data_IF_201146748344
#
_entry.id   IF_201146748344
#
_cell.length_a   1.000
_cell.length_b   1.000
_cell.length_c   1.000
_cell.angle_alpha   90.00
_cell.angle_beta   90.00
_cell.angle_gamma   90.00
#
_symmetry.space_group_name_H-M   'P 1'
#
loop_
_entity.id
_entity.type
_entity.pdbx_description
1 polymer ?
#
# COMPACT_ATOMS: atom_id res chain seq x y z
N UNK A 1 -26.62 10.17 0.59
CA UNK A 1 -25.71 9.55 1.07
C UNK A 1 -26.63 8.50 1.45
N UNK A 2 -26.51 7.57 1.58
CA UNK A 2 -26.90 5.97 1.99
C UNK A 2 -26.05 5.16 2.74
N UNK A 3 -26.39 4.53 4.65
CA UNK A 3 -25.33 3.97 5.22
C UNK A 3 -24.95 2.83 4.68
N UNK A 4 -24.31 1.92 5.09
CA UNK A 4 -24.49 0.63 4.51
C UNK A 4 -23.04 0.05 6.00
N UNK A 5 -23.47 -0.88 5.99
CA UNK A 5 -22.80 -2.08 7.02
C UNK A 5 -22.10 -3.28 6.43
N UNK A 6 -21.20 -3.05 6.61
CA UNK A 6 -19.81 -4.54 6.03
C UNK A 6 -19.81 -4.98 7.39
N UNK A 7 -19.47 -6.75 7.41
CA UNK A 7 -18.67 -7.63 8.20
C UNK A 7 -17.47 -8.59 7.45
N UNK A 8 -16.78 -8.31 8.01
CA UNK A 8 -15.20 -9.07 6.91
C UNK A 8 -14.67 -10.14 7.98
N UNK A 9 -14.82 -11.56 7.71
CA UNK A 9 -14.21 -12.26 8.40
C UNK A 9 -12.91 -12.97 8.01
N UNK A 10 -11.76 -13.39 9.18
CA UNK A 10 -10.35 -13.66 8.40
C UNK A 10 -10.15 -14.80 9.45
N UNK A 11 -9.47 -15.57 9.02
CA UNK A 11 -8.58 -16.10 9.79
C UNK A 11 -6.71 -16.51 9.32
N UNK A 12 -6.37 -15.94 11.06
CA UNK A 12 -4.78 -15.40 10.99
C UNK A 12 -4.10 -16.74 10.21
N UNK A 13 -3.39 -16.75 9.06
CA UNK A 13 -2.33 -17.58 8.53
C UNK A 13 -0.98 -17.80 9.72
N UNK A 14 -0.03 -18.83 9.43
CA UNK A 14 0.85 -18.72 10.22
C UNK A 14 1.97 -18.00 9.11
N UNK A 15 1.41 -17.70 8.06
CA UNK A 15 3.18 -16.64 7.32
C UNK A 15 2.74 -14.75 7.65
N UNK A 16 1.73 -14.51 8.10
CA UNK A 16 1.26 -13.09 8.63
C UNK A 16 1.01 -12.61 9.89
N UNK A 17 1.18 -11.40 9.81
CA UNK A 17 1.12 -10.52 11.53
C UNK A 17 -0.58 -10.78 11.51
N UNK A 18 -0.49 -10.42 13.19
CA UNK A 18 -1.70 -9.86 13.26
C UNK A 18 -2.79 -8.60 13.05
N UNK A 19 -2.06 -7.70 12.35
CA UNK A 19 -2.14 -6.37 11.70
C UNK A 19 -2.59 -6.82 10.14
N UNK A 20 -1.57 -7.54 9.68
CA UNK A 20 -2.39 -7.85 8.12
C UNK A 20 -3.60 -8.61 8.04
N UNK A 21 -4.05 -9.43 9.26
CA UNK A 21 -4.95 -10.37 9.00
C UNK A 21 -6.27 -9.03 9.78
N UNK A 22 -5.92 -8.82 10.06
CA UNK A 22 -7.19 -7.12 10.19
C UNK A 22 -7.24 -6.63 9.14
N UNK A 23 -6.23 -5.75 8.77
CA UNK A 23 -5.96 -5.09 7.03
C UNK A 23 -6.75 -6.08 5.99
N UNK A 24 -6.69 -7.62 6.25
CA UNK A 24 -7.71 -8.36 5.42
C UNK A 24 -9.45 -8.52 5.82
N UNK A 25 -9.20 -8.70 7.29
CA UNK A 25 -10.82 -8.39 7.61
C UNK A 25 -11.62 -7.04 7.18
N UNK A 26 -10.85 -6.33 7.14
CA UNK A 26 -11.25 -4.95 6.84
C UNK A 26 -11.31 -4.74 5.62
N UNK A 27 -10.69 -5.52 4.44
CA UNK A 27 -10.85 -5.32 3.54
C UNK A 27 -11.96 -6.36 2.79
N UNK A 28 -12.18 -7.42 3.51
CA UNK A 28 -13.58 -7.94 3.39
C UNK A 28 -14.90 -7.06 3.77
N UNK A 29 -14.46 -6.76 5.13
CA UNK A 29 -15.81 -5.73 5.34
C UNK A 29 -16.24 -4.70 4.51
N UNK A 30 -15.12 -4.10 3.70
CA UNK A 30 -15.27 -2.66 2.69
C UNK A 30 -16.07 -3.53 1.08
N UNK A 31 -15.42 -4.75 1.27
CA UNK A 31 -16.36 -5.76 0.13
C UNK A 31 -17.48 -5.73 0.02
N UNK A 32 -17.94 -6.49 1.67
CA UNK A 32 -19.33 -6.74 1.76
C UNK A 32 -20.08 -5.26 1.66
N UNK A 33 -19.76 -4.00 2.10
CA UNK A 33 -20.26 -2.94 1.68
C UNK A 33 -20.42 -2.74 0.18
N UNK A 34 -19.56 -3.14 -0.28
CA UNK A 34 -19.13 -2.48 -2.11
C UNK A 34 -20.20 -3.78 -2.99
N UNK A 35 -20.77 -4.64 -2.12
CA UNK A 35 -21.62 -5.53 -2.64
C UNK A 35 -22.90 -4.69 -2.53
N UNK A 36 -23.12 -4.41 -1.33
CA UNK A 36 -24.24 -3.80 -1.07
C UNK A 36 -24.63 -2.40 -1.84
N UNK A 37 -23.91 -1.77 -2.13
CA UNK A 37 -23.73 -1.03 -2.46
C UNK A 37 -23.91 -0.84 -4.33
N UNK A 38 -23.66 -2.07 -4.78
CA UNK A 38 -23.68 -2.38 -6.34
C UNK A 38 -24.96 -2.75 -6.26
N UNK A 39 -25.52 -3.77 -5.52
CA UNK A 39 -27.14 -4.26 -5.78
C UNK A 39 -27.46 -2.77 -5.60
N UNK A 40 -27.49 -2.01 -5.13
CA UNK A 40 -28.42 -0.88 -4.82
C UNK A 40 -28.86 0.40 -5.94
N UNK A 41 -27.47 0.18 -6.79
CA UNK A 41 -26.86 0.53 -7.94
C UNK A 41 -27.65 -0.12 -8.93
N UNK A 42 -27.90 -1.49 -9.04
CA UNK A 42 -27.97 -2.38 -9.82
C UNK A 42 -29.82 -2.01 -10.03
N UNK A 43 -30.37 -2.05 -8.95
CA UNK A 43 -31.69 -2.06 -9.19
C UNK A 43 -32.28 -0.72 -8.69
N UNK A 44 -31.44 0.35 -9.03
CA UNK A 44 -32.02 1.56 -9.48
C UNK A 44 -32.05 2.05 -11.02
N UNK A 45 -31.17 1.09 -11.71
CA UNK A 45 -30.73 1.59 -13.34
C UNK A 45 -31.21 0.30 -13.68
N UNK A 46 -32.10 0.27 -14.82
CA UNK A 46 -32.28 -0.94 -15.67
C UNK A 46 -31.65 -0.87 -17.00
N UNK A 47 -30.69 -1.77 -16.46
CA UNK A 47 -29.31 -2.58 -17.04
C UNK A 47 -29.11 -2.93 -18.09
N UNK A 48 -28.42 -1.94 -19.10
CA UNK A 48 -28.21 -2.73 -20.84
C UNK A 48 -27.04 -3.00 -20.57
N UNK A 49 -26.08 -4.14 -20.69
CA UNK A 49 -24.58 -5.24 -20.99
C UNK A 49 -23.76 -5.27 -19.46
N UNK A 50 -24.38 -5.99 -18.66
CA UNK A 50 -23.98 -6.52 -17.56
C UNK A 50 -22.32 -7.10 -17.97
N UNK A 51 -21.72 -6.47 -17.95
CA UNK A 51 -20.09 -6.77 -17.74
C UNK A 51 -19.31 -6.35 -16.51
N UNK A 52 -19.39 -7.49 -15.37
CA UNK A 52 -19.21 -6.97 -14.10
C UNK A 52 -18.33 -8.49 -14.17
N UNK A 53 -16.81 -8.24 -14.23
CA UNK A 53 -15.90 -9.03 -13.45
C UNK A 53 -15.80 -8.96 -11.88
N UNK A 54 -16.27 -9.91 -11.02
CA UNK A 54 -16.28 -10.01 -10.14
C UNK A 54 -14.89 -8.99 -9.28
N UNK A 55 -13.61 -9.64 -9.56
CA UNK A 55 -12.37 -8.75 -9.03
C UNK A 55 -12.29 -7.37 -9.13
N UNK A 56 -12.78 -6.78 -10.19
CA UNK A 56 -12.47 -5.49 -10.48
C UNK A 56 -13.45 -4.56 -9.90
N UNK A 57 -14.78 -4.74 -9.51
CA UNK A 57 -15.48 -3.86 -8.94
C UNK A 57 -15.41 -4.51 -7.53
N UNK A 58 -15.15 -5.37 -6.90
CA UNK A 58 -14.55 -5.35 -5.48
C UNK A 58 -13.44 -4.79 -5.29
N UNK A 59 -12.44 -4.36 -6.09
CA UNK A 59 -11.52 -3.74 -5.42
C UNK A 59 -11.52 -2.37 -5.88
N UNK A 60 -12.48 -1.57 -6.67
CA UNK A 60 -12.79 -0.25 -6.71
C UNK A 60 -13.61 0.31 -6.62
N UNK A 61 -15.04 -0.77 -5.71
CA UNK A 61 -16.43 0.01 -4.59
C UNK A 61 -15.50 0.44 -3.57
N UNK A 62 -14.58 -0.07 -2.54
CA UNK A 62 -14.18 0.13 -1.66
C UNK A 62 -13.71 1.62 -1.20
N UNK A 63 -13.53 1.93 -2.08
CA UNK A 63 -12.73 3.44 -2.32
C UNK A 63 -13.54 4.93 -2.54
N UNK A 64 -15.14 3.97 -2.55
CA UNK A 64 -15.70 4.95 -2.52
C UNK A 64 -17.14 5.21 -1.52
N UNK A 65 -16.23 4.16 -0.23
CA UNK A 65 -16.78 4.05 0.55
C UNK A 65 -16.18 4.87 1.79
N UNK A 66 -17.30 6.03 2.62
CA UNK A 66 -16.36 6.77 3.70
C UNK A 66 -16.53 5.89 4.71
N UNK A 67 -15.29 5.57 5.64
CA UNK A 67 -15.68 5.28 6.57
C UNK A 67 -16.01 5.86 7.78
N UNK A 68 -17.66 5.53 8.41
CA UNK A 68 -17.83 6.37 9.65
C UNK A 68 -17.29 5.40 10.61
N UNK A 69 -17.70 4.07 11.06
CA UNK A 69 -17.17 3.42 12.42
C UNK A 69 -16.65 2.41 11.83
N UNK A 70 -15.42 1.69 12.58
CA UNK A 70 -14.82 0.46 12.40
C UNK A 70 -14.54 -0.18 13.79
N UNK A 71 -15.12 -1.21 13.88
CA UNK A 71 -14.79 -2.36 15.10
C UNK A 71 -14.45 -3.22 14.83
N UNK A 72 -13.19 -4.12 15.22
CA UNK A 72 -12.44 -5.02 14.86
C UNK A 72 -12.51 -6.07 16.12
N UNK A 73 -12.98 -7.28 16.58
CA UNK A 73 -13.17 -8.33 17.58
C UNK A 73 -11.95 -9.17 16.82
N UNK A 74 -11.24 -10.25 18.03
CA UNK A 74 -10.93 -11.29 17.80
C UNK A 74 -11.11 -12.18 18.39
N UNK A 75 -11.38 -13.65 18.06
CA UNK A 75 -11.56 -14.84 18.64
C UNK A 75 -10.42 -15.82 18.40
N UNK A 76 -9.98 -16.62 19.34
CA UNK A 76 -9.08 -18.14 19.58
C UNK A 76 -10.23 -18.92 19.55
N UNK A 77 -10.75 -19.62 18.58
CA UNK A 77 -11.02 -21.43 18.13
C UNK A 77 -10.35 -22.22 19.43
N UNK A 78 -11.45 -23.62 19.08
CA UNK A 78 -10.50 -24.89 20.16
C UNK A 78 -9.45 -24.98 19.44
N UNK A 79 -9.07 -24.83 17.99
CA UNK A 79 -7.77 -25.57 17.51
C UNK A 79 -6.88 -24.95 17.63
N UNK A 80 -7.10 -23.27 18.15
CA UNK A 80 -5.88 -22.30 18.58
C UNK A 80 -5.90 -21.12 17.81
N UNK A 81 -6.43 -21.51 16.41
CA UNK A 81 -6.84 -20.25 15.18
C UNK A 81 -7.43 -19.38 15.87
N UNK A 82 -6.52 -17.95 15.40
CA UNK A 82 -7.30 -16.62 15.35
C UNK A 82 -8.14 -16.01 14.26
N UNK A 83 -9.33 -16.21 14.45
CA UNK A 83 -9.98 -15.53 13.65
C UNK A 83 -10.76 -14.16 13.98
N UNK A 84 -10.66 -13.01 13.16
CA UNK A 84 -10.85 -11.71 13.53
C UNK A 84 -11.85 -10.97 12.68
N UNK A 85 -12.62 -10.25 12.95
CA UNK A 85 -14.40 -10.08 12.78
C UNK A 85 -13.97 -8.40 12.62
N UNK A 86 -14.11 -7.70 11.73
CA UNK A 86 -13.86 -6.49 11.34
C UNK A 86 -15.67 -6.24 11.07
N UNK A 87 -16.12 -5.44 11.36
CA UNK A 87 -17.70 -4.74 11.51
C UNK A 87 -16.94 -3.03 11.06
N UNK A 88 -17.95 -2.75 9.78
CA UNK A 88 -17.60 -1.52 9.36
C UNK A 88 -18.78 -0.79 9.01
N UNK A 89 -18.90 0.05 9.31
CA UNK A 89 -19.99 0.94 9.02
C UNK A 89 -19.50 2.30 8.22
N UNK A 90 -20.01 2.60 6.83
CA UNK A 90 -19.83 3.73 6.26
C UNK A 90 -20.81 3.85 5.10
N UNK A 91 -20.65 5.06 4.24
CA UNK A 91 -21.50 6.10 3.66
C UNK A 91 -21.05 6.13 2.16
N UNK A 92 -21.89 5.67 1.01
CA UNK A 92 -21.51 5.81 -0.17
C UNK A 92 -23.03 6.30 -0.69
N UNK A 93 -22.38 7.23 -1.83
CA UNK A 93 -23.11 7.74 -3.14
C UNK A 93 -23.49 6.86 -3.93
N UNK A 94 -24.40 6.37 -4.23
CA UNK A 94 -24.84 5.81 -5.38
C UNK A 94 -24.50 5.96 -6.64
N UNK A 95 -25.27 7.39 -6.74
CA UNK A 95 -25.12 8.22 -8.12
C UNK A 95 -23.62 8.58 -8.00
N UNK A 96 -22.64 8.86 -7.73
CA UNK A 96 -21.64 8.98 -7.76
C UNK A 96 -20.64 7.93 -8.25
N UNK A 97 -20.98 6.95 -7.36
CA UNK A 97 -20.31 5.45 -7.61
C UNK A 97 -20.84 4.86 -9.11
N UNK A 98 -21.86 4.92 -9.63
CA UNK A 98 -22.86 5.00 -10.71
C UNK A 98 -21.81 5.93 -11.96
N UNK A 99 -21.60 7.03 -11.87
CA UNK A 99 -20.98 8.33 -12.41
C UNK A 99 -19.48 7.79 -12.69
N UNK A 100 -18.87 7.07 -11.52
CA UNK A 100 -17.24 6.41 -11.71
C UNK A 100 -17.36 5.43 -12.64
N UNK A 101 -18.45 4.58 -12.00
CA UNK A 101 -18.46 2.73 -12.83
C UNK A 101 -18.51 3.15 -14.11
N UNK A 102 -19.23 3.99 -14.69
CA UNK A 102 -20.14 4.27 -16.14
C UNK A 102 -18.64 5.03 -16.82
N UNK A 103 -17.83 5.98 -16.37
CA UNK A 103 -16.59 6.61 -16.95
C UNK A 103 -15.17 4.96 -17.01
N UNK A 104 -14.92 4.61 -16.23
CA UNK A 104 -14.46 3.27 -16.33
C UNK A 104 -14.86 1.86 -17.39
N UNK A 105 -16.20 1.98 -17.06
CA UNK A 105 -16.56 0.89 -18.50
C UNK A 105 -16.33 0.82 -20.07
N UNK A 106 -16.15 2.47 -19.95
CA UNK A 106 -15.82 2.75 -21.31
C UNK A 106 -14.33 2.30 -21.93
N UNK A 107 -13.60 2.13 -21.03
CA UNK A 107 -11.92 2.28 -21.04
C UNK A 107 -11.35 0.84 -21.48
N UNK A 108 -12.36 -0.37 -21.22
CA UNK A 108 -11.82 -1.71 -21.89
C UNK A 108 -13.19 -2.13 -22.44
N UNK A 109 -12.18 -2.32 -24.35
CA UNK A 109 -12.52 -3.48 -24.42
C UNK A 109 -12.67 -3.01 -25.94
N UNK A 110 -11.44 -4.22 -26.70
CA UNK A 110 -10.97 -4.89 -27.32
C UNK A 110 -9.17 -5.34 -28.05
N UNK A 111 -8.24 -6.06 -27.68
CA UNK A 111 -7.78 -7.16 -28.14
C UNK A 111 -6.69 -7.95 -27.55
N UNK A 112 -7.02 -8.96 -27.87
CA UNK A 112 -6.22 -10.10 -27.40
C UNK A 112 -4.50 -10.54 -27.96
N UNK A 113 -3.74 -11.34 -27.44
CA UNK A 113 -2.47 -11.76 -27.56
C UNK A 113 -1.50 -12.61 -26.82
N UNK A 114 -1.92 -13.69 -26.74
CA UNK A 114 -0.71 -15.09 -26.60
C UNK A 114 -0.04 -14.73 -25.36
N UNK A 115 0.62 -15.51 -24.38
CA UNK A 115 1.75 -16.38 -23.61
C UNK A 115 2.59 -16.52 -24.22
N UNK A 116 4.12 -16.79 -24.06
CA UNK A 116 5.05 -17.58 -23.97
C UNK A 116 6.07 -17.50 -22.94
N UNK A 117 6.49 -18.25 -21.92
CA UNK A 117 7.37 -19.39 -21.57
C UNK A 117 8.63 -18.32 -21.41
N UNK A 118 9.37 -18.94 -19.73
CA UNK A 118 10.42 -18.23 -18.91
C UNK A 118 11.70 -19.54 -19.36
N UNK A 119 12.71 -18.20 -19.59
CA UNK A 119 14.10 -19.05 -19.39
C UNK A 119 14.84 -18.26 -17.98
N UNK A 120 16.00 -19.28 -17.65
CA UNK A 120 16.35 -19.10 -16.22
C UNK A 120 17.65 -17.95 -15.96
N UNK A 121 17.73 -17.78 -15.03
CA UNK A 121 18.88 -17.04 -14.08
C UNK A 121 20.21 -17.12 -14.13
N UNK A 122 21.19 -16.69 -14.22
CA UNK A 122 22.08 -17.54 -13.80
C UNK A 122 22.90 -17.23 -12.62
N UNK A 123 23.22 -18.37 -12.03
CA UNK A 123 23.51 -18.64 -10.41
C UNK A 123 25.13 -17.62 -10.34
N UNK A 124 25.24 -17.03 -9.34
CA UNK A 124 26.27 -16.53 -8.62
C UNK A 124 26.89 -16.97 -7.74
N UNK A 125 27.80 -17.98 -7.74
CA UNK A 125 28.95 -18.34 -6.50
C UNK A 125 28.99 -17.53 -5.24
N UNK A 126 28.87 -17.33 -4.17
CA UNK A 126 29.18 -16.54 -3.12
C UNK A 126 30.57 -17.16 -2.43
N UNK A 127 31.76 -15.61 -2.43
CA UNK A 127 32.88 -16.12 -1.99
C UNK A 127 33.23 -16.01 -0.44
N UNK A 128 33.93 -16.35 0.36
CA UNK A 128 34.21 -17.08 1.80
C UNK A 128 34.90 -16.16 2.78
N UNK A 129 34.08 -15.36 3.70
CA UNK A 129 34.45 -14.79 4.37
C UNK A 129 34.60 -14.90 5.71
N UNK A 130 36.27 -14.94 6.35
CA UNK A 130 36.69 -15.71 7.45
C UNK A 130 35.96 -15.17 8.68
N UNK A 131 35.80 -16.27 9.52
CA UNK A 131 34.97 -16.02 10.85
C UNK A 131 36.42 -15.01 11.92
N UNK A 132 35.26 -14.15 12.41
CA UNK A 132 35.93 -13.27 13.72
C UNK A 132 35.19 -14.00 15.11
N UNK A 133 35.98 -14.46 16.28
CA UNK A 133 34.61 -14.90 17.37
C UNK A 133 33.89 -13.81 17.86
N UNK A 134 32.61 -14.06 17.77
CA UNK A 134 31.50 -13.02 18.36
C UNK A 134 31.70 -14.19 19.64
N UNK A 135 31.53 -13.44 20.80
CA UNK A 135 31.21 -14.00 22.50
C UNK A 135 29.49 -14.02 22.43
N UNK A 136 29.13 -15.36 22.28
CA UNK A 136 27.56 -15.11 22.03
C UNK A 136 27.15 -15.39 23.61
N UNK A 137 26.69 -14.47 23.99
CA UNK A 137 25.57 -14.94 25.70
C UNK A 137 24.41 -15.52 24.86
N UNK A 138 25.02 -17.28 25.94
CA UNK A 138 24.12 -18.29 26.26
C UNK A 138 21.97 -17.77 26.09
N UNK A 139 21.38 -17.74 25.37
CA UNK A 139 19.64 -18.03 25.20
C UNK A 139 18.97 -18.14 26.92
N UNK A 140 18.93 -17.06 27.49
CA UNK A 140 18.11 -17.31 28.96
C UNK A 140 16.27 -17.19 28.28
N UNK A 141 15.57 -18.29 27.87
CA UNK A 141 14.53 -18.10 28.02
C UNK A 141 13.58 -17.17 28.91
N UNK A 142 12.88 -16.14 28.56
CA UNK A 142 12.11 -15.58 29.05
C UNK A 142 10.43 -15.84 29.15
N UNK A 143 9.44 -16.57 29.58
CA UNK A 143 8.59 -16.87 29.92
C UNK A 143 8.57 -15.32 30.65
N UNK A 144 7.55 -14.74 30.05
CA UNK A 144 6.98 -13.34 30.93
C UNK A 144 5.57 -12.41 29.57
N UNK A 145 4.92 -11.92 29.89
CA UNK A 145 4.28 -10.67 28.86
C UNK A 145 5.16 -9.74 27.95
N UNK A 146 4.92 -9.20 27.08
CA UNK A 146 5.20 -8.36 26.34
C UNK A 146 5.52 -6.70 26.95
N UNK A 147 6.99 -7.05 28.24
CA UNK A 147 7.58 -5.91 28.43
C UNK A 147 7.20 -4.41 27.38
N UNK A 148 6.61 -3.63 27.54
CA UNK A 148 6.62 -2.29 26.44
C UNK A 148 8.10 -1.77 26.23
N UNK A 149 8.41 -1.26 27.46
CA UNK A 149 9.88 -1.43 27.93
C UNK A 149 10.85 -1.86 26.98
N UNK A 150 11.88 -1.23 26.48
CA UNK A 150 12.69 -1.65 25.55
C UNK A 150 14.44 -2.20 26.34
N UNK A 151 14.31 -3.17 26.39
CA UNK A 151 15.81 -3.54 27.42
C UNK A 151 17.12 -2.61 27.20
N UNK A 152 17.94 -2.08 28.01
CA UNK A 152 18.66 -1.51 28.23
C UNK A 152 20.21 -1.42 27.02
N UNK A 153 20.26 -2.82 27.02
CA UNK A 153 20.93 -3.41 26.18
C UNK A 153 20.62 -2.99 24.35
N UNK A 154 19.54 -2.45 24.03
CA UNK A 154 18.83 -2.19 22.76
C UNK A 154 18.76 -0.63 22.59
N UNK A 155 18.86 -0.23 23.79
CA UNK A 155 18.92 1.36 23.50
C UNK A 155 19.89 2.10 22.57
N UNK A 156 21.01 1.70 22.35
CA UNK A 156 21.83 1.99 21.05
C UNK A 156 21.42 1.39 19.97
N UNK A 157 20.61 0.40 19.70
CA UNK A 157 19.94 0.07 18.44
C UNK A 157 18.48 0.77 18.20
N UNK A 158 17.75 1.16 19.24
CA UNK A 158 17.14 2.16 18.81
C UNK A 158 17.19 3.78 18.56
N UNK A 159 17.59 4.35 19.38
CA UNK A 159 18.67 5.31 18.60
C UNK A 159 19.10 5.15 17.31
N UNK A 160 19.93 4.21 16.68
CA UNK A 160 20.75 4.18 15.75
C UNK A 160 19.55 3.99 14.75
N UNK A 161 18.52 2.60 14.82
CA UNK A 161 16.90 3.01 14.04
C UNK A 161 16.51 3.83 13.95
N UNK A 162 15.99 4.86 14.65
CA UNK A 162 15.40 6.17 14.58
C UNK A 162 16.14 7.24 13.57
N UNK A 163 17.72 7.07 13.78
CA UNK A 163 18.48 8.17 13.12
C UNK A 163 18.39 7.18 11.62
N UNK A 164 18.55 6.53 11.23
CA UNK A 164 18.10 5.70 9.89
C UNK A 164 17.12 5.39 9.22
N UNK A 165 15.93 5.73 10.07
CA UNK A 165 14.39 6.04 9.87
C UNK A 165 14.22 7.51 9.60
N UNK A 166 14.89 8.49 10.21
CA UNK A 166 14.54 9.96 9.60
C UNK A 166 15.57 9.95 8.47
N UNK A 167 16.83 9.64 8.35
CA UNK A 167 17.44 9.99 6.92
C UNK A 167 16.91 9.08 5.51
N UNK A 168 15.95 7.81 6.01
CA UNK A 168 15.70 7.29 5.25
C UNK A 168 14.40 7.70 4.64
N UNK A 169 13.85 8.35 5.28
CA UNK A 169 12.22 8.44 5.41
C UNK A 169 11.61 6.90 5.69
N UNK A 170 12.31 5.98 6.90
CA UNK A 170 10.92 5.27 6.50
C UNK A 170 9.84 5.02 6.86
N UNK A 171 9.00 4.39 6.90
CA UNK A 171 7.50 4.00 7.55
C UNK A 171 7.85 2.98 8.50
N UNK A 172 7.00 3.14 9.81
CA UNK A 172 7.17 2.06 10.55
C UNK A 172 7.41 1.08 10.29
N UNK A 173 6.75 0.04 9.21
CA UNK A 173 6.75 -0.59 8.68
C UNK A 173 8.45 -1.02 8.10
N UNK A 174 8.82 -0.02 7.58
CA UNK A 174 10.39 -0.18 6.97
C UNK A 174 11.48 -0.06 7.82
N UNK A 175 11.06 0.36 9.04
CA UNK A 175 11.89 0.57 10.18
C UNK A 175 11.63 -0.93 10.89
N UNK A 176 10.72 -1.64 11.03
CA UNK A 176 10.46 -2.68 11.22
C UNK A 176 11.45 -4.14 10.21
N UNK A 177 11.26 -3.55 8.87
CA UNK A 177 12.19 -4.45 8.24
C UNK A 177 13.50 -4.38 8.02
N UNK A 178 14.08 -3.10 8.14
CA UNK A 178 15.36 -2.59 8.65
C UNK A 178 15.84 -3.47 9.82
N UNK A 179 15.13 -3.02 10.97
CA UNK A 179 15.89 -4.17 11.93
C UNK A 179 15.68 -6.15 11.98
N UNK A 180 15.08 -6.43 11.28
CA UNK A 180 14.86 -7.61 10.78
C UNK A 180 16.46 -8.16 9.99
N UNK A 181 16.53 -7.24 9.15
CA UNK A 181 17.32 -7.28 8.17
C UNK A 181 18.76 -7.07 8.83
N UNK A 182 18.67 -6.10 9.81
CA UNK A 182 20.23 -6.23 10.71
C UNK A 182 20.43 -7.63 11.72
N UNK A 183 19.60 -8.20 11.71
CA UNK A 183 19.56 -9.79 12.59
C UNK A 183 18.93 -9.98 14.01
N UNK A 184 18.16 -8.17 14.09
CA UNK A 184 17.52 -8.17 15.50
C UNK A 184 15.93 -9.24 15.28
N UNK A 185 15.89 -10.41 17.04
CA UNK A 185 14.91 -10.97 16.40
C UNK A 185 13.68 -10.36 16.59
N UNK A 186 12.71 -10.66 15.76
CA UNK A 186 11.10 -10.20 15.86
C UNK A 186 10.69 -9.47 16.74
N UNK A 187 10.36 -9.56 18.13
CA UNK A 187 10.06 -9.69 19.46
C UNK A 187 11.29 -7.94 19.21
N UNK A 188 12.14 -7.83 19.29
CA UNK A 188 12.83 -6.40 19.58
C UNK A 188 12.68 -5.78 18.18
N UNK A 189 12.33 -6.09 17.29
CA UNK A 189 12.51 -5.16 15.81
C UNK A 189 10.74 -4.58 15.97
N UNK A 190 9.81 -5.42 17.18
CA UNK A 190 8.20 -4.60 17.28
C UNK A 190 8.99 -3.88 17.81
N UNK A 191 9.59 -3.97 19.73
CA UNK A 191 9.47 -2.89 19.82
C UNK A 191 10.09 -1.66 19.99
N UNK A 192 11.10 -1.77 18.77
CA UNK A 192 11.90 -1.00 18.44
C UNK A 192 10.83 0.05 17.84
N UNK A 193 10.11 -0.47 16.61
CA UNK A 193 9.22 0.08 15.67
C UNK A 193 8.19 0.66 16.45
N UNK A 194 7.78 0.53 17.07
CA UNK A 194 6.60 0.97 18.23
C UNK A 194 7.06 2.26 19.07
N UNK A 195 8.01 1.96 19.37
CA UNK A 195 8.52 2.66 20.36
C UNK A 195 9.64 3.65 19.94
N UNK A 196 9.46 4.29 18.46
CA UNK A 196 11.02 4.94 18.36
C UNK A 196 10.29 6.00 17.99
N UNK A 197 8.96 6.69 18.20
CA UNK A 197 8.80 8.12 18.53
C UNK A 197 9.37 8.85 17.38
N UNK A 198 8.76 8.81 16.19
CA UNK A 198 9.24 9.55 14.97
C UNK A 198 7.67 9.74 14.53
N UNK A 199 7.88 11.01 13.82
CA UNK A 199 6.32 11.31 13.51
C UNK A 199 6.75 10.92 11.89
N UNK A 200 5.39 9.36 11.77
CA UNK A 200 6.03 8.67 10.49
C UNK A 200 4.80 9.53 9.49
N UNK A 201 4.14 10.53 8.99
CA UNK A 201 3.70 11.55 8.82
C UNK A 201 4.71 12.34 7.84
N UNK A 202 5.27 12.99 8.58
CA UNK A 202 6.73 13.41 8.04
C UNK A 202 7.80 12.52 7.28
N UNK A 203 7.88 11.77 7.88
CA UNK A 203 8.68 10.74 6.86
C UNK A 203 7.89 10.61 5.45
N UNK A 204 6.63 10.25 5.76
CA UNK A 204 5.71 9.96 4.55
C UNK A 204 5.91 11.25 2.93
N UNK A 205 6.02 12.47 4.04
CA UNK A 205 5.91 13.54 2.96
C UNK A 205 7.40 13.95 2.31
N UNK A 206 8.71 13.31 3.01
CA UNK A 206 9.88 13.42 3.12
C UNK A 206 10.12 12.53 1.63
N UNK A 207 9.50 11.15 2.30
CA UNK A 207 9.67 10.29 1.13
C UNK A 207 8.93 10.22 0.12
N UNK A 208 7.87 11.05 -0.61
CA UNK A 208 7.29 11.74 -1.52
C UNK A 208 8.14 13.05 -1.92
N UNK A 209 9.21 13.37 -1.47
CA UNK A 209 9.61 14.48 -2.22
C UNK A 209 10.91 14.03 -2.71
N UNK A 210 11.83 13.10 -1.99
CA UNK A 210 12.72 12.09 -2.60
C UNK A 210 12.39 11.70 -3.72
N UNK A 211 10.98 11.04 -3.91
CA UNK A 211 10.49 10.54 -5.25
C UNK A 211 10.69 11.61 -6.59
N UNK A 212 10.02 12.91 -6.34
CA UNK A 212 10.40 13.52 -6.99
C UNK A 212 11.12 14.61 -7.39
N UNK A 213 12.91 14.36 -6.27
CA UNK A 213 14.04 14.98 -6.50
C UNK A 213 14.96 13.93 -7.66
N UNK A 214 14.20 12.76 -7.44
CA UNK A 214 15.32 11.79 -8.27
C UNK A 214 14.57 11.11 -9.39
N UNK A 215 13.59 11.56 -9.52
CA UNK A 215 12.28 11.60 -11.16
C UNK A 215 11.69 11.96 -11.22
N UNK A 216 10.63 11.59 -12.50
CA UNK A 216 8.93 12.37 -12.65
C UNK A 216 8.09 11.11 -11.94
N UNK A 217 7.20 12.08 -11.44
CA UNK A 217 6.21 10.85 -10.68
C UNK A 217 4.60 11.35 -11.01
N UNK A 218 3.49 10.91 -11.02
CA UNK A 218 2.24 11.51 -10.61
C UNK A 218 2.33 11.53 -9.33
N UNK A 219 1.00 12.35 -9.13
CA UNK A 219 0.46 12.32 -7.70
C UNK A 219 0.08 10.92 -7.21
N UNK A 220 -0.66 10.10 -8.08
CA UNK A 220 -1.02 8.97 -7.85
C UNK A 220 -0.06 7.66 -7.85
N UNK A 221 0.98 7.80 -8.82
CA UNK A 221 1.96 7.13 -8.20
C UNK A 221 2.57 7.20 -7.11
N UNK A 222 2.94 8.30 -6.82
CA UNK A 222 3.50 8.40 -5.38
C UNK A 222 2.86 8.06 -4.37
N UNK A 223 1.31 8.03 -4.30
CA UNK A 223 0.67 7.48 -3.40
C UNK A 223 0.65 6.21 -3.42
N UNK A 224 -0.20 5.31 -4.71
CA UNK A 224 0.64 3.78 -4.90
C UNK A 224 1.82 3.28 -4.15
N UNK A 225 2.71 3.81 -4.32
CA UNK A 225 4.35 3.42 -4.02
C UNK A 225 4.42 3.48 -2.69
N UNK A 226 4.13 4.84 -1.92
CA UNK A 226 4.19 4.86 -0.89
C UNK A 226 3.29 3.81 0.42
N UNK A 227 1.76 3.14 -0.07
CA UNK A 227 1.24 2.37 0.39
C UNK A 227 2.07 1.02 -0.43
N UNK A 228 2.72 0.81 -1.03
CA UNK A 228 3.15 -0.40 -1.50
C UNK A 228 4.03 -1.31 -0.27
N UNK A 229 4.24 -2.88 -0.05
CA UNK A 229 4.70 -3.65 0.86
C UNK A 229 6.31 -3.09 0.97
N UNK A 230 6.68 -2.30 -0.09
CA UNK A 230 8.01 -2.21 0.00
C UNK A 230 8.61 -1.07 1.27
N UNK A 231 8.06 0.01 0.33
CA UNK A 231 7.53 1.87 1.49
C UNK A 231 7.07 1.35 2.93
N UNK A 232 5.49 0.70 2.70
CA UNK A 232 5.12 0.15 3.97
C UNK A 232 4.16 1.39 4.80
N UNK A 233 3.64 2.45 4.38
CA UNK A 233 3.07 3.58 4.67
C UNK A 233 1.72 3.09 4.87
N UNK A 234 1.29 3.65 5.99
CA UNK A 234 -0.41 3.73 6.24
C UNK A 234 -1.31 4.86 5.38
N UNK A 235 -2.43 4.35 5.04
CA UNK A 235 -3.14 5.58 3.88
C UNK A 235 -3.22 6.59 4.72
N UNK A 236 -2.93 6.78 6.25
CA UNK A 236 -3.14 8.16 6.42
C UNK A 236 -1.77 9.08 6.93
N UNK A 237 -1.17 8.39 6.57
CA UNK A 237 0.33 8.71 6.01
C UNK A 237 0.93 9.39 4.87
N UNK A 238 0.18 8.31 3.75
CA UNK A 238 0.54 8.64 2.32
C UNK A 238 -0.48 10.11 1.88
N UNK A 239 -1.51 9.83 2.74
CA UNK A 239 -2.67 10.92 2.52
C UNK A 239 -2.17 12.42 2.66
N UNK A 240 -1.29 12.33 3.81
CA UNK A 240 -0.52 13.67 4.75
C UNK A 240 0.04 13.84 3.77
N UNK A 241 1.25 12.78 3.30
CA UNK A 241 2.22 13.25 2.38
C UNK A 241 1.41 13.67 1.07
N UNK A 242 0.68 13.23 0.21
CA UNK A 242 -0.07 13.74 -0.79
C UNK A 242 -0.61 14.79 -0.82
N UNK A 243 -1.20 15.92 0.34
CA UNK A 243 -2.15 16.39 0.48
C UNK A 243 -0.69 17.65 0.98
N UNK A 244 0.37 17.71 1.47
CA UNK A 244 1.43 18.54 1.69
C UNK A 244 2.80 18.59 0.87
N UNK A 245 3.12 17.52 0.20
CA UNK A 245 3.99 17.40 -1.07
C UNK A 245 3.86 18.51 -1.70
N UNK A 246 4.91 19.28 -2.22
CA UNK A 246 4.77 20.61 -3.10
C UNK A 246 5.21 20.25 -4.52
N UNK A 247 4.84 20.19 -5.68
CA UNK A 247 5.17 19.91 -6.50
C UNK A 247 4.57 20.93 -7.82
N UNK A 248 5.14 20.93 -9.25
CA UNK A 248 4.52 21.37 -10.41
C UNK A 248 4.45 20.14 -11.12
N UNK A 249 3.07 19.43 -10.93
CA UNK A 249 2.05 18.45 -11.61
C UNK A 249 2.45 18.59 -13.17
N UNK A 250 1.92 19.77 -13.05
CA UNK A 250 2.49 19.56 -14.98
C UNK A 250 4.28 19.91 -15.51
N UNK A 251 4.73 20.36 -15.01
CA UNK A 251 6.35 19.25 -14.83
C UNK A 251 6.53 18.15 -14.90
N UNK A 252 6.38 17.46 -13.29
CA UNK A 252 6.12 16.12 -13.71
C UNK A 252 6.28 15.43 -15.26
N UNK A 253 4.45 15.33 -15.32
CA UNK A 253 3.93 14.97 -16.39
C UNK A 253 4.72 15.22 -17.70
N UNK A 254 5.63 16.47 -17.92
CA UNK A 254 6.07 17.42 -19.43
C UNK A 254 7.65 16.20 -18.84
N UNK A 255 8.03 15.96 -17.80
CA UNK A 255 9.79 15.73 -17.67
C UNK A 255 9.61 14.06 -18.02
N UNK A 256 8.71 13.41 -17.53
CA UNK A 256 8.38 12.29 -18.00
C UNK A 256 8.16 11.95 -19.27
N UNK A 257 7.21 12.68 -19.86
CA UNK A 257 7.30 12.37 -21.21
C UNK A 257 8.02 13.02 -22.35
N UNK A 258 9.19 13.33 -22.02
CA UNK A 258 10.67 13.91 -22.76
C UNK A 258 11.11 12.59 -22.39
N UNK A 259 11.59 12.48 -21.35
CA UNK A 259 12.02 10.78 -20.91
C UNK A 259 11.74 9.68 -21.57
N UNK A 260 10.35 9.63 -22.26
CA UNK A 260 9.88 8.59 -22.64
C UNK A 260 9.70 8.55 -24.43
N UNK A 261 10.33 10.23 -24.83
CA UNK A 261 10.68 10.92 -26.26
C UNK A 261 11.69 10.11 -26.49
N UNK A 262 12.66 10.89 -25.69
CA UNK A 262 14.47 10.53 -25.40
C UNK A 262 14.32 9.16 -25.91
N UNK A 263 13.64 8.03 -25.22
CA UNK A 263 13.57 6.78 -25.23
C UNK A 263 12.72 5.83 -26.84
N UNK A 264 12.34 7.27 -28.02
CA UNK A 264 11.86 7.29 -29.21
C UNK A 264 10.30 6.76 -29.28
N UNK A 265 9.96 6.64 -27.99
CA UNK A 265 8.17 6.50 -27.92
C UNK A 265 7.42 7.24 -28.70
N UNK A 266 6.42 6.89 -29.39
CA UNK A 266 5.49 7.58 -29.72
C UNK A 266 4.63 8.35 -29.30
N UNK A 267 4.04 10.17 -29.42
CA UNK A 267 3.19 10.62 -28.73
C UNK A 267 1.90 9.86 -27.92
N UNK A 268 1.62 9.06 -29.26
CA UNK A 268 0.17 8.59 -28.52
C UNK A 268 0.78 7.31 -27.53
N UNK A 269 1.86 6.54 -27.38
CA UNK A 269 1.72 5.71 -26.56
C UNK A 269 2.25 6.52 -25.38
N UNK A 270 3.16 7.90 -25.24
CA UNK A 270 3.77 8.50 -24.33
C UNK A 270 2.21 8.76 -23.51
N UNK A 271 1.19 9.41 -24.37
CA UNK A 271 0.40 9.47 -23.90
C UNK A 271 -0.76 8.51 -22.60
N UNK A 272 -0.72 7.21 -23.34
CA UNK A 272 -1.74 6.53 -22.75
C UNK A 272 -0.45 5.87 -21.56
N UNK A 273 0.88 5.91 -22.06
CA UNK A 273 1.48 5.61 -20.44
C UNK A 273 1.43 6.08 -19.31
N UNK A 274 1.22 7.66 -19.98
CA UNK A 274 1.52 8.50 -18.71
C UNK A 274 -0.49 8.47 -17.70
N UNK A 275 -1.24 8.44 -18.38
CA UNK A 275 -2.40 7.94 -17.86
C UNK A 275 -2.24 6.74 -17.05
N UNK A 276 -1.72 5.80 -17.97
CA UNK A 276 -1.54 4.05 -16.66
C UNK A 276 -1.13 4.77 -15.57
N UNK A 277 -0.03 5.26 -15.68
CA UNK A 277 1.01 5.67 -14.43
C UNK A 277 0.48 7.00 -13.74
N UNK A 278 -0.69 7.08 -13.62
CA UNK A 278 -1.69 7.56 -12.68
C UNK A 278 -1.46 9.33 -13.00
N UNK A 279 -0.89 9.97 -14.03
CA UNK A 279 -1.14 11.52 -14.67
C UNK A 279 -2.25 11.83 -14.75
N UNK A 280 -3.06 13.32 -14.12
CA UNK A 280 -4.42 13.53 -14.82
C UNK A 280 -4.42 14.31 -15.89
N UNK A 281 -5.46 13.73 -16.56
CA UNK A 281 -5.79 13.94 -18.17
C UNK A 281 -5.42 15.35 -18.47
N UNK A 282 -5.50 16.48 -17.78
CA UNK A 282 -5.08 17.83 -18.20
C UNK A 282 -3.48 17.65 -17.74
N UNK A 283 -2.69 17.21 -17.38
CA UNK A 283 -0.75 17.02 -17.11
C UNK A 283 -0.68 16.49 -18.57
N UNK A 284 -1.35 15.30 -18.85
CA UNK A 284 -0.81 14.30 -19.57
C UNK A 284 -0.78 15.55 -20.88
N UNK A 285 -2.22 15.98 -21.15
CA UNK A 285 -2.32 16.87 -22.43
C UNK A 285 -1.31 18.41 -22.67
N UNK A 286 -1.31 18.66 -21.43
CA UNK A 286 -0.14 19.97 -21.20
C UNK A 286 0.81 19.25 -21.37
N UNK A 287 2.03 18.23 -21.08
CA UNK A 287 2.86 17.54 -21.41
C UNK A 287 3.13 17.09 -22.88
N UNK A 288 2.18 16.05 -23.70
CA UNK A 288 1.78 16.22 -24.69
C UNK A 288 1.78 17.12 -26.12
N UNK A 289 1.14 18.37 -25.56
CA UNK A 289 1.47 19.25 -26.20
C UNK A 289 2.89 20.40 -26.92
N UNK A 290 3.61 20.07 -25.57
CA UNK A 290 5.02 19.97 -25.55
C UNK A 290 6.58 19.04 -26.05
N UNK A 291 5.80 18.27 -26.69
CA UNK A 291 7.29 16.91 -27.06
C UNK A 291 6.87 16.66 -28.58
#
# INVERSE_FOLDING_TARGET
METFRGTGEYTVSDNETLQQAEDSAVKEALRDISEQVGVVVSSNTKVENAVVTHDEIVTFSSSFVKVLDKKIERHIDDDGDIHITARITGNADPDLVLTELKHLSTLKSPQSGNATSASPIPSVTPQPITPQPVIIPQPTQPNTQPSKTIPPEYQGALQQAKAYSLSNHLSKKGLFKYMLNNGYPRNIATMISENADIDWKNNALNRASDYLTTGYYSKNGIYTQLLSPNEGFTREEAFYAMTNVVADWQAQALGKARQYKEMGWSNDKINQRLLVEGFAKNEVQYAVSLI
#
